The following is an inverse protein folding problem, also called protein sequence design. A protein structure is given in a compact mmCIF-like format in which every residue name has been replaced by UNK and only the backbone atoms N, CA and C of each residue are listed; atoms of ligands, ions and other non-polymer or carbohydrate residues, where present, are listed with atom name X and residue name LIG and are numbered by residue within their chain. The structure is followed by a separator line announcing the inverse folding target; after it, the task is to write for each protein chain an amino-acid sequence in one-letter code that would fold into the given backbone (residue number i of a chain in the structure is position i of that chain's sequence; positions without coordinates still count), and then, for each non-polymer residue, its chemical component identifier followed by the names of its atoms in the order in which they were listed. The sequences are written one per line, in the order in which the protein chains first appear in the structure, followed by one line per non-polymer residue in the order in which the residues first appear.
data_IF_352162478456
#
_entry.id   IF_352162478456
#
_cell.length_a   1.000
_cell.length_b   1.000
_cell.length_c   1.000
_cell.angle_alpha   90.00
_cell.angle_beta   90.00
_cell.angle_gamma   90.00
#
_symmetry.space_group_name_H-M   'P 1'
#
loop_
_entity.id
_entity.type
_entity.pdbx_description
1 polymer ?
#
# COMPACT_ATOMS: atom_id res chain seq x y z
N UNK A 1 -40.25 -27.56 46.44
CA UNK A 1 -39.39 -25.97 46.02
C UNK A 1 -38.51 -26.14 45.13
N UNK A 2 -38.70 -25.44 43.58
CA UNK A 2 -38.14 -25.04 42.35
C UNK A 2 -37.05 -26.17 41.25
N UNK A 3 -38.21 -26.38 40.43
CA UNK A 3 -37.59 -25.35 39.11
C UNK A 3 -36.31 -25.62 38.74
N UNK A 4 -36.22 -25.88 37.37
CA UNK A 4 -36.25 -25.92 35.97
C UNK A 4 -34.90 -25.19 35.52
N UNK A 5 -34.92 -26.22 34.60
CA UNK A 5 -34.15 -25.98 33.07
C UNK A 5 -32.70 -24.90 33.20
N UNK A 6 -31.84 -25.92 32.28
CA UNK A 6 -31.36 -25.75 31.46
C UNK A 6 -31.64 -25.02 30.37
N UNK A 7 -31.66 -23.34 30.19
CA UNK A 7 -32.25 -22.88 29.08
C UNK A 7 -30.83 -22.20 28.75
N UNK A 8 -30.54 -22.46 27.72
CA UNK A 8 -29.09 -21.36 27.00
C UNK A 8 -30.00 -20.44 26.50
N UNK A 9 -30.38 -19.24 27.59
CA UNK A 9 -30.53 -18.42 26.94
C UNK A 9 -29.11 -17.56 26.11
N UNK A 10 -30.03 -17.85 24.96
CA UNK A 10 -29.45 -16.92 23.62
C UNK A 10 -29.24 -15.55 23.95
N UNK A 11 -28.86 -14.82 24.97
CA UNK A 11 -29.00 -13.29 24.61
C UNK A 11 -28.01 -13.09 23.73
N UNK A 12 -28.39 -11.96 22.55
CA UNK A 12 -27.79 -11.64 21.36
C UNK A 12 -27.34 -10.43 22.18
N UNK A 13 -26.01 -10.09 22.79
CA UNK A 13 -25.74 -9.12 23.60
C UNK A 13 -25.22 -8.43 22.20
N UNK A 14 -25.95 -7.20 21.48
CA UNK A 14 -25.58 -6.52 20.65
C UNK A 14 -24.22 -6.16 20.35
N UNK A 15 -23.23 -7.05 19.75
CA UNK A 15 -21.67 -6.57 19.50
C UNK A 15 -21.35 -5.39 19.06
N UNK A 16 -21.14 -4.39 20.32
CA UNK A 16 -20.45 -3.21 19.49
C UNK A 16 -19.25 -3.58 18.80
N UNK A 17 -19.01 -3.70 18.25
CA UNK A 17 -17.84 -3.86 16.66
C UNK A 17 -17.41 -2.35 17.32
N UNK A 18 -17.01 -2.13 18.43
CA UNK A 18 -15.74 -0.91 18.68
C UNK A 18 -14.56 -1.51 18.53
N UNK A 19 -14.36 -1.18 16.97
CA UNK A 19 -12.68 -1.03 16.65
C UNK A 19 -12.17 -0.46 17.54
N UNK A 20 -11.93 -0.54 18.23
CA UNK A 20 -10.83 0.27 19.05
C UNK A 20 -9.71 -0.64 18.68
N UNK A 21 -9.23 0.21 17.24
CA UNK A 21 -7.49 0.67 17.07
C UNK A 21 -6.69 0.33 18.22
N UNK A 22 -5.76 -0.57 18.68
CA UNK A 22 -4.97 -0.58 20.04
C UNK A 22 -4.15 0.59 20.26
N UNK A 23 -4.42 1.97 21.01
CA UNK A 23 -3.98 2.49 21.54
C UNK A 23 -3.09 2.01 22.80
N UNK A 24 -1.38 1.46 22.50
CA UNK A 24 -0.87 0.94 23.17
C UNK A 24 -0.22 2.00 24.39
N UNK A 25 -0.73 2.21 25.45
CA UNK A 25 -0.26 2.67 26.71
C UNK A 25 0.49 2.17 27.39
N UNK A 26 1.84 1.57 26.87
CA UNK A 26 2.73 1.17 27.16
C UNK A 26 4.46 1.64 27.45
N UNK A 27 4.35 2.53 28.22
CA UNK A 27 5.74 3.57 28.60
C UNK A 27 6.99 2.60 28.77
N UNK A 28 7.15 2.58 27.03
CA UNK A 28 9.11 1.68 27.56
C UNK A 28 9.54 3.12 27.00
N UNK A 29 11.06 2.46 28.14
CA UNK A 29 11.92 3.63 27.45
C UNK A 29 12.26 4.16 26.22
N UNK A 30 11.86 4.14 25.41
CA UNK A 30 12.36 4.70 24.21
C UNK A 30 11.17 5.24 23.37
N UNK A 31 11.11 6.13 23.46
CA UNK A 31 10.51 7.04 22.79
C UNK A 31 10.23 6.93 21.14
N UNK A 32 9.64 5.96 20.46
CA UNK A 32 9.36 5.81 19.24
C UNK A 32 8.88 6.60 18.36
N UNK A 33 9.41 7.49 17.81
CA UNK A 33 9.17 8.69 17.26
C UNK A 33 7.29 8.38 16.64
N UNK A 34 6.65 9.34 16.64
CA UNK A 34 5.71 9.54 16.04
C UNK A 34 5.74 9.17 13.94
N UNK A 35 6.35 8.49 13.32
CA UNK A 35 6.87 7.84 12.41
C UNK A 35 6.20 8.44 11.13
N UNK A 36 6.24 8.78 10.01
CA UNK A 36 5.44 9.32 9.40
C UNK A 36 4.28 8.29 8.72
N UNK A 37 3.12 8.47 7.98
CA UNK A 37 2.09 7.60 7.43
C UNK A 37 3.12 6.69 6.18
N UNK A 38 2.81 5.27 6.07
CA UNK A 38 3.01 4.61 5.11
C UNK A 38 2.85 5.68 3.26
N UNK A 39 3.89 5.84 2.64
CA UNK A 39 3.81 6.76 1.04
C UNK A 39 4.03 8.01 1.80
N UNK A 40 4.34 8.21 3.33
CA UNK A 40 5.69 9.74 3.55
C UNK A 40 6.26 9.35 3.89
N UNK A 41 7.34 10.61 3.74
CA UNK A 41 8.82 10.79 4.92
C UNK A 41 8.82 11.94 5.64
N UNK A 42 9.81 11.84 6.28
CA UNK A 42 10.03 12.97 7.38
C UNK A 42 10.38 13.97 7.30
N UNK A 43 10.34 15.53 6.29
CA UNK A 43 11.07 16.53 6.02
C UNK A 43 10.67 17.81 6.82
N UNK A 44 11.28 18.32 7.19
CA UNK A 44 11.19 19.77 8.08
C UNK A 44 10.15 19.80 9.13
N UNK A 45 10.20 18.52 10.29
CA UNK A 45 9.14 18.37 10.94
C UNK A 45 7.86 18.14 10.88
N UNK A 46 7.51 17.66 9.83
CA UNK A 46 6.51 17.17 8.67
C UNK A 46 6.87 16.29 8.19
N UNK A 47 5.30 15.44 7.46
CA UNK A 47 5.25 14.38 6.69
C UNK A 47 5.00 14.74 5.89
N UNK A 48 5.48 14.59 4.80
CA UNK A 48 5.36 14.88 3.19
C UNK A 48 5.42 13.39 2.42
N UNK A 49 4.22 13.54 1.04
CA UNK A 49 4.09 12.53 0.36
C UNK A 49 5.14 12.50 -0.82
N UNK A 50 5.50 10.72 -0.87
CA UNK A 50 6.04 10.13 -1.98
C UNK A 50 5.52 11.00 -3.26
N UNK A 51 6.50 11.11 -4.06
CA UNK A 51 6.21 11.57 -5.52
C UNK A 51 6.14 10.15 -6.22
N UNK A 52 4.97 10.20 -7.47
CA UNK A 52 5.14 9.02 -8.32
C UNK A 52 6.92 8.95 -8.63
N UNK A 53 6.36 7.62 -8.95
CA UNK A 53 8.28 6.64 -8.80
C UNK A 53 8.64 6.13 -7.68
N UNK A 54 8.66 7.10 -6.88
CA UNK A 54 9.15 6.82 -5.40
C UNK A 54 8.26 6.15 -3.98
N UNK A 55 8.61 5.11 -3.27
CA UNK A 55 7.80 4.91 -2.44
C UNK A 55 8.28 5.00 -0.88
N UNK A 56 7.15 4.78 0.56
CA UNK A 56 7.69 4.70 1.69
C UNK A 56 7.32 4.05 2.64
N UNK A 57 7.91 2.67 3.23
CA UNK A 57 7.03 1.81 3.65
C UNK A 57 6.62 2.49 5.25
N UNK A 58 6.57 3.63 5.60
CA UNK A 58 6.37 4.42 6.90
C UNK A 58 6.74 3.99 7.78
N UNK A 59 7.62 5.04 8.02
CA UNK A 59 8.67 5.25 9.44
C UNK A 59 8.88 6.64 9.82
N UNK A 60 10.23 6.59 10.26
CA UNK A 60 10.84 7.95 10.76
C UNK A 60 11.94 7.79 9.36
N UNK A 61 11.81 7.18 8.46
CA UNK A 61 12.04 7.44 6.82
C UNK A 61 12.17 9.11 6.42
N UNK A 62 13.31 9.39 6.29
CA UNK A 62 13.54 10.51 6.11
C UNK A 62 13.64 10.90 4.31
N UNK A 63 13.26 9.67 3.65
CA UNK A 63 13.55 9.58 2.50
C UNK A 63 12.43 8.92 1.85
N UNK A 64 11.88 9.01 0.41
CA UNK A 64 11.43 8.41 -0.60
C UNK A 64 12.41 7.57 -1.15
N UNK A 65 12.26 5.95 -1.42
CA UNK A 65 12.63 4.96 -1.86
C UNK A 65 12.51 4.98 -3.67
N UNK A 66 13.27 4.79 -4.43
CA UNK A 66 12.80 4.51 -5.75
C UNK A 66 12.28 3.45 -6.08
N UNK A 67 11.64 2.95 -6.99
CA UNK A 67 11.04 2.26 -7.48
C UNK A 67 12.40 1.32 -8.14
N UNK A 68 12.43 0.02 -7.79
CA UNK A 68 12.87 -0.62 -8.91
C UNK A 68 12.63 -1.15 -9.93
N UNK A 69 13.31 -1.42 -10.99
CA UNK A 69 13.30 -1.79 -12.31
C UNK A 69 12.40 -2.60 -12.23
N UNK A 70 11.33 -1.99 -13.49
CA UNK A 70 10.27 -2.86 -13.68
C UNK A 70 8.59 -3.07 -12.63
N UNK A 71 9.03 -1.57 -11.98
CA UNK A 71 7.84 -0.96 -10.63
C UNK A 71 7.49 0.07 -11.09
N UNK A 72 6.61 0.35 -10.50
CA UNK A 72 6.27 2.02 -10.67
C UNK A 72 5.34 2.13 -9.29
N UNK A 73 5.46 3.32 -8.92
CA UNK A 73 4.27 3.91 -8.09
C UNK A 73 3.63 4.91 -8.24
N UNK A 74 2.18 5.25 -8.10
CA UNK A 74 1.82 6.34 -7.66
C UNK A 74 2.12 7.41 -6.75
N UNK A 75 1.70 8.37 -6.82
CA UNK A 75 2.08 9.62 -5.40
C UNK A 75 1.43 8.84 -4.32
N UNK A 76 2.09 9.25 -3.14
CA UNK A 76 1.86 8.74 -1.95
C UNK A 76 1.59 7.19 -1.59
N UNK A 77 2.93 6.61 -2.19
CA UNK A 77 2.61 5.25 -2.33
C UNK A 77 3.75 4.70 -1.22
N UNK A 78 3.35 3.33 -0.71
CA UNK A 78 3.67 2.68 0.54
C UNK A 78 4.61 2.11 0.06
N UNK A 79 4.48 1.10 -1.08
CA UNK A 79 5.27 0.29 -2.05
C UNK A 79 5.04 -0.15 -3.45
N UNK A 80 6.09 0.28 -4.62
CA UNK A 80 5.88 -0.06 -5.63
C UNK A 80 4.93 -1.17 -6.19
N UNK A 81 4.19 -1.22 -7.25
CA UNK A 81 3.89 -1.88 -7.62
C UNK A 81 4.86 -2.67 -9.21
N UNK A 82 4.24 -3.90 -9.66
CA UNK A 82 4.95 -4.42 -10.74
C UNK A 82 4.09 -3.56 -12.31
N UNK A 83 4.79 -3.79 -12.66
CA UNK A 83 4.79 -3.36 -14.39
C UNK A 83 3.52 -4.63 -15.00
N UNK A 84 3.11 -4.32 -16.00
CA UNK A 84 2.46 -5.33 -16.86
C UNK A 84 3.63 -6.77 -17.61
N UNK A 85 3.40 -7.40 -17.45
CA UNK A 85 4.42 -8.74 -17.94
C UNK A 85 4.39 -8.57 -19.13
N UNK A 86 3.95 -7.98 -20.30
CA UNK A 86 3.80 -7.65 -21.40
C UNK A 86 4.74 -6.57 -21.65
N UNK A 87 5.65 -5.79 -20.44
CA UNK A 87 6.55 -4.55 -20.76
C UNK A 87 7.55 -5.20 -20.99
N UNK A 88 8.84 -4.99 -21.58
CA UNK A 88 9.89 -5.02 -21.39
C UNK A 88 10.73 -4.33 -20.52
N UNK A 89 10.24 -2.72 -20.35
CA UNK A 89 10.06 -1.78 -18.90
C UNK A 89 9.17 -0.45 -19.46
N UNK A 90 8.93 -0.22 -17.92
CA UNK A 90 8.01 0.87 -18.22
C UNK A 90 8.21 1.60 -16.81
N UNK A 91 7.59 3.01 -17.02
CA UNK A 91 7.60 3.95 -17.00
C UNK A 91 7.61 3.80 -15.17
N UNK A 92 8.30 4.70 -14.39
CA UNK A 92 8.35 4.42 -12.75
C UNK A 92 7.08 5.17 -11.88
N UNK A 93 6.40 6.29 -12.83
CA UNK A 93 5.98 6.86 -12.09
C UNK A 93 4.52 6.57 -12.39
N UNK A 94 3.78 5.85 -13.67
CA UNK A 94 2.38 5.51 -14.08
C UNK A 94 2.45 3.98 -14.25
N UNK A 95 3.82 3.36 -14.51
CA UNK A 95 3.34 2.03 -14.92
C UNK A 95 3.38 1.61 -16.46
N UNK A 96 3.50 3.01 -17.09
CA UNK A 96 2.70 2.84 -18.78
C UNK A 96 4.28 1.79 -18.92
N UNK A 97 3.94 1.19 -19.90
CA UNK A 97 5.02 0.37 -21.01
C UNK A 97 5.86 1.24 -22.13
N UNK A 98 7.01 1.34 -21.84
CA UNK A 98 8.28 1.98 -22.58
C UNK A 98 8.68 1.03 -23.63
N UNK A 99 8.90 -0.15 -23.47
CA UNK A 99 9.22 -0.95 -24.21
C UNK A 99 8.49 -2.37 -24.48
N UNK A 100 8.15 -3.30 -25.15
CA UNK A 100 7.19 -4.46 -25.29
C UNK A 100 8.22 -5.43 -25.29
N UNK A 101 8.17 -7.30 -24.65
CA UNK A 101 8.63 -8.11 -24.69
C UNK A 101 8.02 -8.55 -26.26
N UNK A 102 9.64 -9.16 -26.59
CA UNK A 102 9.37 -9.97 -28.08
C UNK A 102 7.85 -10.53 -28.24
N UNK A 103 7.51 -10.55 -29.59
CA UNK A 103 6.19 -10.75 -29.95
C UNK A 103 4.91 -10.18 -29.19
N UNK A 104 5.23 -9.13 -28.88
CA UNK A 104 4.12 -8.37 -28.50
C UNK A 104 4.36 -6.82 -29.24
N UNK A 105 2.33 -6.31 -29.64
CA UNK A 105 2.91 -5.19 -30.43
C UNK A 105 2.90 -3.51 -29.55
N UNK A 106 3.40 -2.76 -29.45
CA UNK A 106 2.90 -1.53 -28.96
C UNK A 106 1.82 -0.68 -29.38
N UNK A 107 1.01 -0.34 -28.75
CA UNK A 107 0.03 0.12 -28.76
C UNK A 107 0.12 1.71 -28.05
N UNK A 108 0.79 3.16 -29.14
CA UNK A 108 1.39 4.20 -28.61
C UNK A 108 -0.09 5.03 -27.59
N UNK A 109 -0.94 5.02 -28.38
CA UNK A 109 -2.43 5.68 -27.54
C UNK A 109 -2.58 5.56 -26.01
N UNK A 110 -2.14 3.70 -25.69
CA UNK A 110 -2.71 3.46 -24.50
C UNK A 110 -1.18 3.83 -23.58
N UNK A 111 0.06 3.41 -24.49
CA UNK A 111 1.37 3.35 -24.08
C UNK A 111 1.08 1.43 -23.03
N UNK A 112 0.47 0.51 -23.98
CA UNK A 112 0.35 -0.81 -23.27
C UNK A 112 1.05 -1.32 -24.85
N UNK A 113 1.58 -2.82 -23.70
CA UNK A 113 1.63 -4.06 -24.83
C UNK A 113 1.17 -4.92 -24.85
N UNK A 114 0.52 -5.43 -26.05
CA UNK A 114 -0.33 -6.84 -26.34
C UNK A 114 -0.07 -7.30 -27.33
N UNK A 115 -1.16 -8.52 -27.88
CA UNK A 115 -0.34 -9.24 -28.46
C UNK A 115 -0.74 -8.72 -29.89
N UNK A 116 -0.34 -8.83 -30.80
CA UNK A 116 -0.90 -8.55 -32.60
C UNK A 116 -2.28 -9.66 -32.32
N UNK A 117 -3.27 -8.88 -32.90
CA UNK A 117 -5.18 -9.71 -33.14
C UNK A 117 -4.51 -9.85 -34.24
N UNK A 118 -4.59 -10.35 -35.21
CA UNK A 118 -5.01 -10.53 -36.27
C UNK A 118 -5.56 -10.07 -37.07
#
# INVERSE_FOLDING_TARGET
MIFLLCLITFTFLTIKVNATYPQNNARTTTLKRLGCLPGQYYVNGNCEYCEAGTYSPGSDDSVCYNCPNLQYSLGSASQCKQCDSSCLSCNPKNGLCTSCQPGKGFYATSSKCSSCQP
#
